data_IF_614719758884
#
_entry.id   IF_614719758884
#
_cell.length_a   1.000
_cell.length_b   1.000
_cell.length_c   1.000
_cell.angle_alpha   90.00
_cell.angle_beta   90.00
_cell.angle_gamma   90.00
#
_symmetry.space_group_name_H-M   'P 1'
#
loop_
_entity.id
_entity.type
_entity.pdbx_description
1 polymer ?
#
# COMPACT_ATOMS: atom_id res chain seq x y z
N UNK A 1 -8.13 11.57 1.60
CA UNK A 1 -8.99 10.57 1.66
C UNK A 1 -9.73 11.24 3.30
N UNK A 2 -9.07 11.37 4.04
CA UNK A 2 -10.12 11.94 5.28
C UNK A 2 -10.14 13.41 4.87
N UNK A 3 -9.80 14.20 4.74
CA UNK A 3 -10.63 15.56 4.28
C UNK A 3 -11.82 15.35 3.40
N UNK A 4 -12.22 14.82 2.01
CA UNK A 4 -13.43 14.63 1.71
C UNK A 4 -13.86 14.39 2.60
N UNK A 5 -13.92 13.07 3.42
CA UNK A 5 -14.47 12.27 4.19
C UNK A 5 -15.13 13.57 5.22
N UNK A 6 -14.26 13.69 6.03
CA UNK A 6 -14.41 15.14 7.09
C UNK A 6 -15.80 16.10 6.14
N UNK A 7 -15.42 16.76 5.26
CA UNK A 7 -16.12 17.48 4.32
C UNK A 7 -17.68 16.55 4.32
N UNK A 8 -17.61 15.80 3.93
CA UNK A 8 -18.88 14.82 3.59
C UNK A 8 -19.36 15.11 5.02
N UNK A 9 -18.98 14.95 6.22
CA UNK A 9 -19.56 14.75 7.49
C UNK A 9 -20.32 16.09 8.00
N UNK A 10 -20.09 17.34 6.83
CA UNK A 10 -20.03 18.76 7.65
C UNK A 10 -19.29 19.27 8.19
N UNK A 11 -18.17 18.53 9.01
CA UNK A 11 -17.26 18.67 9.44
C UNK A 11 -16.03 20.02 9.67
N UNK A 12 -15.91 21.01 9.80
CA UNK A 12 -15.10 22.33 9.43
C UNK A 12 -13.93 21.45 9.81
N UNK A 13 -12.76 22.25 8.52
CA UNK A 13 -11.27 21.95 9.10
C UNK A 13 -10.54 23.44 9.19
N UNK A 14 -10.09 23.40 10.02
CA UNK A 14 -9.39 24.12 10.80
C UNK A 14 -7.97 24.49 10.29
N UNK A 15 -7.34 23.48 10.14
CA UNK A 15 -5.99 23.44 10.05
C UNK A 15 -5.63 21.93 9.49
N UNK A 16 -4.62 21.71 8.78
CA UNK A 16 -3.73 20.67 8.37
C UNK A 16 -2.55 20.64 9.35
N UNK A 17 -1.95 19.54 9.53
CA UNK A 17 -0.59 19.51 10.48
C UNK A 17 0.39 18.71 9.83
N UNK A 18 1.57 19.52 9.61
CA UNK A 18 2.12 18.20 8.60
C UNK A 18 3.72 19.36 9.00
N UNK A 19 4.76 18.10 9.72
CA UNK A 19 5.79 18.78 9.72
C UNK A 19 7.20 19.17 8.63
N UNK A 20 6.69 18.68 7.91
CA UNK A 20 7.13 18.50 6.38
C UNK A 20 6.50 20.29 5.81
N UNK A 21 6.35 21.00 6.81
CA UNK A 21 5.17 22.35 5.93
C UNK A 21 6.36 22.58 4.84
N UNK A 22 7.89 23.16 5.78
CA UNK A 22 8.36 23.50 5.17
C UNK A 22 9.47 23.16 4.00
N UNK A 23 9.46 21.98 4.01
CA UNK A 23 10.16 21.22 3.09
C UNK A 23 9.26 21.15 1.40
N UNK A 24 7.97 21.21 2.25
CA UNK A 24 6.51 21.06 1.31
C UNK A 24 6.56 22.31 0.26
N UNK A 25 7.16 23.74 0.84
CA UNK A 25 7.21 25.20 0.47
C UNK A 25 5.55 24.97 -0.21
N UNK A 26 4.61 24.91 0.43
CA UNK A 26 3.17 25.18 0.67
C UNK A 26 2.48 25.97 1.85
N UNK A 27 2.25 26.40 2.03
CA UNK A 27 1.58 27.20 3.71
C UNK A 27 -0.43 26.33 3.39
N UNK A 28 -0.70 26.11 2.26
CA UNK A 28 -2.11 25.62 2.41
C UNK A 28 -2.43 24.67 1.52
N UNK A 29 -3.43 23.66 2.39
CA UNK A 29 -4.18 23.25 0.92
C UNK A 29 -5.25 23.06 1.00
N UNK A 30 -6.34 23.03 0.21
CA UNK A 30 -7.31 23.21 0.18
C UNK A 30 -7.95 24.88 0.63
N UNK A 31 -7.15 25.72 0.83
CA UNK A 31 -7.31 27.32 1.22
C UNK A 31 -7.30 26.98 2.70
N UNK A 32 -6.87 26.02 3.26
CA UNK A 32 -6.81 25.53 4.83
C UNK A 32 -5.38 25.33 5.30
N UNK A 33 -5.10 26.62 6.18
CA UNK A 33 -3.33 26.26 6.47
C UNK A 33 -2.81 25.01 7.19
N UNK A 34 -1.10 24.72 6.50
CA UNK A 34 -0.61 24.07 7.10
C UNK A 34 0.01 24.41 8.65
N UNK A 35 0.01 24.24 9.65
CA UNK A 35 0.66 24.04 10.69
C UNK A 35 1.94 22.55 11.07
N UNK A 36 2.77 22.94 11.87
CA UNK A 36 3.65 21.90 12.12
C UNK A 36 3.48 21.85 13.57
N UNK A 37 3.93 20.44 13.89
CA UNK A 37 2.93 19.87 15.33
C UNK A 37 3.53 21.19 16.69
N UNK A 38 5.05 21.97 16.12
CA UNK A 38 5.24 22.79 17.29
C UNK A 38 4.44 23.76 17.38
N UNK A 39 3.69 24.12 16.03
CA UNK A 39 2.60 25.17 16.01
C UNK A 39 0.84 24.54 16.82
N UNK A 40 1.02 23.29 16.41
CA UNK A 40 -0.16 22.72 16.83
C UNK A 40 0.24 22.53 18.53
N UNK A 41 1.03 22.58 18.63
CA UNK A 41 0.92 22.70 20.74
C UNK A 41 0.54 23.76 21.08
N UNK A 42 0.77 25.07 20.67
CA UNK A 42 0.74 26.12 21.26
C UNK A 42 -0.96 26.49 20.99
N UNK A 43 -2.13 25.57 20.30
CA UNK A 43 -3.15 26.01 20.13
C UNK A 43 -3.99 24.90 21.35
N UNK A 44 -5.80 24.93 21.45
CA UNK A 44 -6.23 24.60 22.21
C UNK A 44 -6.26 23.20 22.57
N UNK A 45 -5.52 22.28 23.69
CA UNK A 45 -5.25 20.79 23.94
C UNK A 45 -6.27 19.70 23.39
N UNK A 46 -7.87 20.59 23.22
CA UNK A 46 -9.15 19.81 24.02
C UNK A 46 -9.49 20.33 21.91
N UNK A 47 -8.81 20.27 21.25
CA UNK A 47 -8.98 20.28 20.00
C UNK A 47 -9.00 18.16 19.42
N UNK A 48 -9.97 18.74 18.50
CA UNK A 48 -10.46 17.14 17.33
C UNK A 48 -9.19 17.04 16.89
N UNK A 49 -8.23 16.00 17.03
CA UNK A 49 -7.41 16.16 15.79
C UNK A 49 -7.89 14.55 15.12
N UNK A 50 -8.24 14.55 13.39
CA UNK A 50 -8.62 13.24 12.84
C UNK A 50 -6.69 12.94 12.52
N UNK A 51 -6.32 11.50 12.39
CA UNK A 51 -5.33 11.52 11.87
C UNK A 51 -6.04 10.99 10.39
N UNK A 52 -5.17 11.77 9.13
CA UNK A 52 -5.28 11.28 8.16
C UNK A 52 -4.41 10.30 7.46
N UNK A 53 -3.06 10.42 7.79
CA UNK A 53 -2.15 10.00 7.30
C UNK A 53 -1.83 8.10 7.74
N UNK A 54 -1.55 7.45 7.01
CA UNK A 54 -1.19 5.76 7.14
C UNK A 54 -0.35 5.52 7.87
N UNK A 55 0.67 6.32 8.33
CA UNK A 55 1.44 6.03 9.85
C UNK A 55 1.04 6.11 10.96
N UNK A 56 -0.15 5.86 11.37
CA UNK A 56 -0.54 5.94 12.51
C UNK A 56 0.06 5.76 13.65
N UNK A 57 0.92 5.23 13.91
CA UNK A 57 1.89 4.37 14.80
C UNK A 57 3.08 5.23 15.19
N UNK A 58 3.27 5.86 14.33
CA UNK A 58 4.13 7.08 14.51
C UNK A 58 4.00 8.57 14.87
N UNK A 59 2.62 8.77 14.16
CA UNK A 59 1.96 10.00 14.85
C UNK A 59 1.51 10.11 16.38
N UNK A 60 0.53 8.76 16.74
CA UNK A 60 -0.21 9.06 17.83
C UNK A 60 0.81 9.33 18.98
N UNK A 61 2.30 8.59 19.07
CA UNK A 61 3.17 9.01 20.28
C UNK A 61 3.73 10.35 20.65
N UNK A 62 3.57 11.02 19.23
CA UNK A 62 3.75 11.83 18.92
C UNK A 62 2.78 13.38 19.84
N UNK A 63 1.25 12.85 19.37
CA UNK A 63 0.12 13.75 19.52
C UNK A 63 0.14 13.43 21.25
N UNK A 64 0.55 12.43 22.20
CA UNK A 64 0.32 12.02 23.23
C UNK A 64 1.57 12.61 24.14
N UNK A 65 2.69 12.80 23.40
CA UNK A 65 3.47 13.54 24.00
C UNK A 65 3.42 15.18 23.89
N UNK A 66 2.86 15.70 23.32
CA UNK A 66 2.09 17.12 23.52
C UNK A 66 0.69 17.34 23.94
N UNK A 67 0.37 16.44 24.51
CA UNK A 67 -0.50 16.19 25.22
C UNK A 67 -1.96 16.33 24.47
N UNK A 68 -2.42 16.05 23.43
CA UNK A 68 -3.58 16.71 23.09
C UNK A 68 -4.52 15.40 23.50
N UNK A 69 -5.83 15.46 23.45
CA UNK A 69 -6.60 14.23 24.61
C UNK A 69 -7.44 13.95 23.23
N UNK A 70 -8.29 14.62 21.78
CA UNK A 70 -9.06 13.89 21.34
C UNK A 70 -8.53 13.71 20.05
N UNK A 71 -8.06 12.57 20.20
CA UNK A 71 -7.59 12.12 18.85
C UNK A 71 -8.55 10.91 18.52
N UNK A 72 -8.76 11.14 17.17
CA UNK A 72 -9.72 10.05 16.47
C UNK A 72 -9.36 9.47 15.14
N UNK A 73 -9.50 8.53 14.80
CA UNK A 73 -9.08 7.55 13.70
C UNK A 73 -10.08 7.99 12.73
N UNK A 74 -9.89 7.53 11.43
CA UNK A 74 -10.48 7.99 9.88
C UNK A 74 -11.63 7.02 10.06
N UNK A 75 -11.69 5.83 10.40
CA UNK A 75 -12.20 3.90 9.72
C UNK A 75 -13.41 4.48 9.73
N UNK A 76 -14.31 5.23 10.92
CA UNK A 76 -15.90 5.24 11.13
C UNK A 76 -16.27 6.45 9.88
N UNK A 77 -15.23 7.57 9.41
CA UNK A 77 -15.24 8.66 8.60
C UNK A 77 -15.51 7.79 7.65
N UNK A 78 -14.38 7.04 6.79
CA UNK A 78 -14.63 6.61 5.71
C UNK A 78 -15.93 5.47 5.61
N UNK A 79 -16.29 4.66 6.52
CA UNK A 79 -17.15 3.62 6.43
C UNK A 79 -19.01 4.84 6.00
N UNK A 80 -18.79 5.65 5.99
CA UNK A 80 -20.26 6.46 6.66
C UNK A 80 -20.07 7.36 4.53
N UNK A 81 -18.61 7.44 4.62
CA UNK A 81 -18.35 8.25 2.84
C UNK A 81 -18.45 7.59 1.89
N UNK A 82 -19.50 7.84 0.75
CA UNK A 82 -19.72 7.31 -0.87
C UNK A 82 -18.83 8.34 -1.32
N UNK A 83 -17.33 7.64 -1.27
CA UNK A 83 -16.45 7.97 -2.46
C UNK A 83 -16.40 7.58 -3.63
N UNK A 84 -17.21 7.45 -4.02
CA UNK A 84 -18.31 7.22 -5.58
C UNK A 84 -18.27 8.84 -6.39
N UNK A 85 -19.15 9.57 -5.35
CA UNK A 85 -19.46 10.71 -5.47
C UNK A 85 -18.45 11.89 -5.47
N UNK A 86 -17.48 11.49 -4.87
CA UNK A 86 -16.37 12.38 -4.65
C UNK A 86 -15.41 13.03 -5.37
N UNK A 87 -15.34 13.44 -6.14
CA UNK A 87 -13.48 14.09 -6.96
C UNK A 87 -12.62 13.66 -6.49
N UNK A 88 -12.00 12.67 -5.96
CA UNK A 88 -10.53 12.12 -5.07
C UNK A 88 -9.30 12.33 -6.35
N UNK A 89 -9.54 12.76 -7.28
CA UNK A 89 -8.52 11.91 -8.66
C UNK A 89 -7.80 11.27 -8.08
N UNK A 90 -8.73 10.22 -7.87
CA UNK A 90 -8.15 8.58 -7.45
C UNK A 90 -9.12 8.08 -8.16
N UNK A 91 -8.81 6.26 -8.33
CA UNK A 91 -9.79 5.27 -9.09
C UNK A 91 -10.40 4.92 -7.99
N UNK A 92 -12.03 4.01 -7.84
CA UNK A 92 -12.32 3.41 -6.74
C UNK A 92 -11.48 2.10 -6.42
N UNK A 93 -10.52 1.46 -6.81
CA UNK A 93 -10.15 0.57 -6.28
C UNK A 93 -8.66 1.39 -5.36
N UNK A 94 -7.89 2.07 -6.03
CA UNK A 94 -7.10 3.08 -4.98
C UNK A 94 -7.98 3.68 -3.61
N UNK A 95 -8.95 3.54 -3.98
CA UNK A 95 -9.84 4.46 -2.74
C UNK A 95 -9.66 3.34 -1.74
N UNK A 96 -10.42 2.53 -2.22
CA UNK A 96 -10.70 1.15 -1.61
C UNK A 96 -9.01 0.50 -0.73
N UNK A 97 -7.88 0.77 -1.78
CA UNK A 97 -6.75 0.01 -1.56
C UNK A 97 -6.02 0.81 0.15
N UNK A 98 -6.65 2.09 0.14
CA UNK A 98 -6.32 3.17 0.97
C UNK A 98 -7.19 3.24 2.33
N UNK A 99 -8.08 3.10 1.99
CA UNK A 99 -8.65 3.03 3.24
C UNK A 99 -8.75 1.66 4.04
N UNK A 100 -8.52 0.52 3.00
CA UNK A 100 -8.15 -0.69 4.18
C UNK A 100 -6.62 -0.65 4.53
N UNK A 101 -5.42 -0.01 3.65
CA UNK A 101 -4.31 0.26 3.88
C UNK A 101 -4.78 0.54 5.82
N UNK A 102 -5.19 1.69 5.80
CA UNK A 102 -5.69 2.44 6.86
C UNK A 102 -6.39 2.14 8.22
N UNK A 103 -6.97 1.41 7.67
CA UNK A 103 -8.11 0.03 8.71
C UNK A 103 -6.97 -0.87 9.30
N UNK A 104 -6.16 -1.29 8.21
CA UNK A 104 -5.12 -1.97 8.96
C UNK A 104 -4.51 -1.83 9.96
N UNK A 105 -3.94 -0.28 9.57
CA UNK A 105 -3.14 0.50 10.91
C UNK A 105 -3.67 0.92 11.85
N UNK A 106 -4.96 1.09 11.85
CA UNK A 106 -5.91 1.26 12.87
C UNK A 106 -5.99 -0.05 13.80
N UNK A 107 -6.30 -1.16 12.70
CA UNK A 107 -6.84 -2.68 13.19
C UNK A 107 -5.34 -2.78 14.46
N UNK A 108 -4.50 -2.87 14.08
CA UNK A 108 -3.02 -2.76 14.52
C UNK A 108 -2.68 -2.40 15.96
N UNK A 109 -2.92 -1.10 15.86
CA UNK A 109 -2.80 -0.49 17.09
C UNK A 109 -3.90 -0.64 18.34
N UNK A 110 -5.16 -0.68 17.40
CA UNK A 110 -6.44 -1.22 18.60
C UNK A 110 -6.45 -2.56 19.06
N UNK A 111 -5.30 -2.95 18.66
CA UNK A 111 -5.03 -4.71 19.47
C UNK A 111 -4.70 -4.32 20.85
N UNK A 112 -6.00 -4.49 22.11
CA UNK A 112 -5.74 -4.99 23.15
C UNK A 112 -5.96 -6.84 23.31
N UNK A 113 -6.20 -7.56 22.06
CA UNK A 113 -6.32 -8.69 22.16
C UNK A 113 -5.43 -9.29 21.51
N UNK A 114 -4.87 -9.92 22.28
CA UNK A 114 -3.35 -10.61 22.10
C UNK A 114 -3.37 -12.10 21.37
N UNK A 115 -5.11 -12.38 20.54
CA UNK A 115 -5.28 -13.52 20.38
C UNK A 115 -5.07 -13.61 18.85
N UNK A 116 -5.02 -12.11 18.05
CA UNK A 116 -5.18 -12.32 16.76
C UNK A 116 -3.72 -11.63 15.63
N UNK A 117 -3.20 -12.15 14.98
CA UNK A 117 -1.71 -11.90 14.79
C UNK A 117 -2.19 -11.19 13.32
N UNK A 118 -2.62 -9.74 13.21
CA UNK A 118 -2.62 -9.24 12.00
C UNK A 118 -1.86 -8.49 11.56
N UNK A 119 -1.18 -8.46 10.08
CA UNK A 119 0.44 -8.01 9.35
C UNK A 119 -0.55 -7.24 8.37
N UNK A 120 0.12 -6.39 8.56
CA UNK A 120 -0.32 -5.09 7.15
C UNK A 120 0.49 -5.31 5.79
N UNK A 121 1.78 -5.59 5.85
CA UNK A 121 1.72 -6.19 4.27
C UNK A 121 3.08 -7.48 5.03
N UNK A 122 3.28 -8.45 3.83
CA UNK A 122 4.73 -9.08 3.62
C UNK A 122 4.86 -8.95 2.00
N UNK A 123 6.29 -9.01 1.56
CA UNK A 123 6.92 -8.86 0.78
C UNK A 123 7.80 -10.26 0.98
N UNK A 124 7.77 -10.68 -0.63
CA UNK A 124 8.36 -11.87 -1.05
C UNK A 124 9.63 -11.40 -1.71
N UNK A 125 10.29 -11.78 -2.27
CA UNK A 125 10.99 -11.93 -3.30
C UNK A 125 11.58 -13.32 -4.17
N UNK A 126 10.87 -13.14 -5.60
CA UNK A 126 10.44 -14.59 -5.66
C UNK A 126 11.89 -14.69 -7.18
N UNK A 127 12.78 -13.04 -7.10
CA UNK A 127 13.84 -13.83 -8.05
C UNK A 127 15.16 -12.48 -7.61
N UNK A 128 16.04 -12.48 -8.05
CA UNK A 128 16.59 -11.70 -7.70
C UNK A 128 17.43 -10.96 -9.14
N UNK A 129 16.96 -11.28 -10.47
CA UNK A 129 17.11 -11.16 -11.75
C UNK A 129 16.54 -10.07 -11.78
N UNK A 130 17.08 -8.81 -12.71
CA UNK A 130 15.95 -7.79 -12.75
C UNK A 130 16.59 -7.36 -14.39
N UNK A 131 15.34 -6.94 -14.96
CA UNK A 131 15.82 -6.26 -16.48
C UNK A 131 16.26 -5.14 -16.44
N UNK A 132 16.56 -4.66 -15.57
CA UNK A 132 17.18 -2.65 -15.37
C UNK A 132 18.12 -2.97 -14.34
N UNK A 133 18.88 -1.91 -14.50
CA UNK A 133 19.84 -1.73 -13.42
C UNK A 133 19.65 -0.50 -12.74
N UNK A 134 18.65 -0.46 -11.99
CA UNK A 134 18.86 1.16 -11.20
C UNK A 134 19.74 1.40 -10.05
N UNK A 135 20.23 2.85 -10.30
CA UNK A 135 21.12 3.22 -9.60
C UNK A 135 20.69 3.17 -8.07
N UNK A 136 19.78 3.60 -7.70
CA UNK A 136 18.85 3.96 -6.81
C UNK A 136 17.57 2.63 -6.53
N UNK A 137 18.41 1.23 -6.42
CA UNK A 137 17.35 0.04 -6.40
C UNK A 137 17.19 -0.27 -4.94
N UNK A 138 16.39 -0.45 -4.58
CA UNK A 138 15.78 -0.69 -2.99
C UNK A 138 16.24 -2.04 -2.29
N UNK A 139 16.32 -2.71 -3.51
CA UNK A 139 16.91 -4.36 -3.46
C UNK A 139 18.04 -4.82 -4.03
N UNK A 140 18.84 -3.70 -4.16
CA UNK A 140 20.13 -3.55 -4.61
C UNK A 140 20.41 -5.00 -5.81
N UNK A 141 19.45 -4.81 -6.51
CA UNK A 141 19.84 -5.82 -7.85
C UNK A 141 20.44 -5.60 -8.76
N UNK A 142 21.14 -4.86 -8.82
CA UNK A 142 22.48 -4.59 -9.72
C UNK A 142 23.67 -5.40 -9.54
N UNK A 143 23.73 -5.36 -7.96
CA UNK A 143 24.98 -5.61 -7.60
C UNK A 143 25.07 -7.11 -7.14
N UNK A 144 23.81 -8.01 -7.63
CA UNK A 144 24.03 -9.36 -7.91
C UNK A 144 24.38 -9.96 -9.21
N UNK A 145 25.89 -10.91 -8.80
CA UNK A 145 26.66 -10.79 -10.25
C UNK A 145 26.09 -12.23 -10.55
N UNK A 146 25.43 -13.14 -10.07
CA UNK A 146 24.74 -14.58 -10.33
C UNK A 146 23.20 -14.21 -9.86
N UNK A 147 22.13 -13.63 -10.15
CA UNK A 147 20.71 -13.51 -9.42
C UNK A 147 19.92 -14.75 -10.56
N UNK A 148 19.65 -15.16 -8.82
CA UNK A 148 18.67 -16.47 -8.64
C UNK A 148 17.38 -16.26 -8.26
N UNK A 149 16.53 -17.56 -9.04
CA UNK A 149 15.16 -17.57 -8.92
C UNK A 149 15.14 -17.91 -7.38
N UNK A 150 14.00 -17.60 -6.50
CA UNK A 150 14.25 -18.80 -5.00
C UNK A 150 13.72 -19.62 -5.47
N UNK A 151 13.99 -20.65 -4.64
CA UNK A 151 13.64 -21.77 -4.48
C UNK A 151 11.69 -21.96 -4.35
N UNK A 152 11.25 -22.49 -5.23
CA UNK A 152 9.69 -22.47 -5.05
C UNK A 152 9.17 -23.22 -3.86
N UNK A 153 10.05 -24.88 -3.53
CA UNK A 153 9.43 -25.42 -2.59
C UNK A 153 9.77 -24.73 -0.70
N UNK A 154 10.84 -24.21 -1.20
CA UNK A 154 11.68 -23.62 -0.03
C UNK A 154 10.43 -22.82 0.21
N UNK A 155 10.33 -21.72 -0.47
CA UNK A 155 9.62 -20.88 -0.52
C UNK A 155 7.80 -21.32 0.10
N UNK A 156 7.49 -22.13 -0.54
CA UNK A 156 6.21 -22.98 -0.01
C UNK A 156 6.30 -23.33 1.40
N UNK A 157 7.43 -23.52 1.79
CA UNK A 157 7.08 -24.51 3.00
C UNK A 157 7.30 -22.61 3.47
N UNK A 158 7.85 -22.10 3.57
CA UNK A 158 8.08 -20.70 4.63
C UNK A 158 6.54 -19.96 4.44
N UNK A 159 6.04 -19.73 3.41
CA UNK A 159 4.28 -19.09 3.33
C UNK A 159 3.38 -20.02 4.31
N UNK A 160 4.04 -21.84 3.76
CA UNK A 160 3.15 -22.53 5.06
C UNK A 160 3.24 -22.20 6.01
N UNK A 161 4.41 -22.00 6.80
CA UNK A 161 4.92 -21.61 8.30
C UNK A 161 4.20 -20.61 8.72
N UNK A 162 4.32 -19.34 8.34
CA UNK A 162 3.96 -17.64 8.21
C UNK A 162 2.55 -17.70 8.67
N UNK A 163 1.78 -18.66 7.52
CA UNK A 163 0.51 -18.56 7.56
C UNK A 163 -0.15 -19.48 8.79
N UNK A 164 0.25 -20.08 9.44
CA UNK A 164 0.15 -21.33 10.75
C UNK A 164 -0.40 -19.92 11.81
N UNK A 165 0.76 -19.16 11.75
CA UNK A 165 0.64 -18.21 12.75
C UNK A 165 0.55 -16.40 12.52
N UNK A 166 -0.25 -16.34 11.56
CA UNK A 166 -0.73 -14.93 11.06
C UNK A 166 -2.52 -15.04 10.48
N UNK A 167 -2.91 -14.50 11.20
CA UNK A 167 -4.42 -14.43 11.12
C UNK A 167 -4.93 -14.13 9.98
N UNK A 168 -4.43 -12.78 9.48
CA UNK A 168 -4.49 -11.98 8.60
C UNK A 168 -3.37 -10.97 7.61
N UNK A 169 -3.14 -11.20 6.69
CA UNK A 169 -2.12 -10.69 5.80
C UNK A 169 -3.14 -9.38 5.04
N UNK A 170 -3.12 -8.07 4.93
CA UNK A 170 -3.66 -7.24 4.04
C UNK A 170 -3.29 -6.73 2.72
N UNK A 171 -2.02 -7.25 2.59
CA UNK A 171 -1.03 -7.30 1.47
C UNK A 171 -0.01 -7.83 1.30
N UNK A 172 -0.19 -8.70 0.69
CA UNK A 172 1.09 -9.93 0.27
C UNK A 172 1.63 -9.41 -0.80
N UNK A 173 2.63 -9.04 -0.82
CA UNK A 173 3.93 -8.02 -1.63
C UNK A 173 4.82 -9.37 -2.67
N UNK A 174 4.63 -9.63 -4.43
CA UNK A 174 5.42 -10.04 -4.89
C UNK A 174 6.44 -9.18 -5.30
N UNK A 175 7.32 -9.28 -5.23
CA UNK A 175 8.54 -8.71 -5.37
C UNK A 175 9.63 -9.16 -5.85
N UNK A 176 10.99 -8.37 -6.10
CA UNK A 176 12.09 -9.18 -6.86
C UNK A 176 13.34 -7.98 -7.41
N UNK A 177 14.05 -8.91 -8.62
CA UNK A 177 14.38 -7.69 -9.80
C UNK A 177 13.15 -7.06 -10.54
N UNK A 178 12.68 -8.49 -11.60
CA UNK A 178 11.60 -7.99 -12.12
C UNK A 178 10.98 -8.98 -12.05
N UNK A 179 9.85 -9.63 -11.25
CA UNK A 179 9.08 -10.76 -10.77
C UNK A 179 9.00 -11.29 -12.37
N UNK A 180 8.46 -11.26 -13.02
CA UNK A 180 7.92 -11.62 -14.23
C UNK A 180 8.96 -12.35 -15.00
N UNK A 181 10.63 -12.28 -14.72
CA UNK A 181 11.00 -13.00 -15.34
C UNK A 181 11.38 -14.13 -14.71
N UNK A 182 10.79 -14.99 -13.27
CA UNK A 182 10.36 -15.62 -12.67
C UNK A 182 9.50 -16.25 -13.21
N UNK A 183 9.84 -18.11 -14.06
CA UNK A 183 8.91 -18.53 -15.18
C UNK A 183 7.80 -19.28 -14.63
N UNK A 184 8.24 -19.26 -12.79
CA UNK A 184 7.49 -19.89 -11.71
C UNK A 184 6.66 -18.76 -11.14
N UNK A 185 6.66 -17.84 -11.50
CA UNK A 185 5.80 -16.61 -10.69
C UNK A 185 4.31 -17.34 -10.34
N UNK A 186 3.58 -17.99 -11.42
CA UNK A 186 2.28 -17.64 -11.58
C UNK A 186 2.03 -19.08 -10.71
N UNK A 187 2.67 -20.21 -10.36
CA UNK A 187 2.72 -21.37 -8.85
C UNK A 187 2.95 -20.76 -7.91
N UNK A 188 3.77 -19.58 -7.67
CA UNK A 188 3.73 -18.74 -6.34
C UNK A 188 2.36 -18.31 -5.89
N UNK A 189 1.77 -17.69 -7.24
CA UNK A 189 1.08 -16.51 -6.96
C UNK A 189 -0.48 -17.95 -6.40
N UNK A 190 -0.45 -18.23 -7.16
CA UNK A 190 -1.45 -19.64 -7.08
C UNK A 190 -1.57 -20.17 -5.64
N UNK A 191 0.11 -20.61 -5.18
CA UNK A 191 -0.02 -20.82 -3.78
C UNK A 191 -0.52 -20.40 -2.45
N UNK A 192 0.09 -18.67 -2.73
CA UNK A 192 -0.69 -17.90 -2.05
C UNK A 192 -2.05 -17.12 -2.25
N UNK A 193 -3.15 -17.21 -3.59
CA UNK A 193 -4.58 -17.63 -3.30
C UNK A 193 -5.15 -18.17 -2.50
N UNK A 194 -4.43 -19.70 -2.13
CA UNK A 194 -5.24 -20.58 -1.31
C UNK A 194 -5.20 -20.40 -0.24
N UNK A 195 -4.88 -19.59 0.58
CA UNK A 195 -5.04 -18.44 1.53
C UNK A 195 -6.33 -17.47 1.78
N UNK A 196 -7.14 -18.19 2.71
CA UNK A 196 -8.23 -16.96 2.75
C UNK A 196 -8.03 -15.91 3.59
N UNK A 197 -6.61 -15.89 4.64
CA UNK A 197 -6.35 -14.67 5.13
C UNK A 197 -5.47 -13.79 4.69
N UNK A 198 -5.11 -13.81 3.42
CA UNK A 198 -4.95 -12.69 2.60
C UNK A 198 -5.30 -12.21 2.07
N UNK A 199 -5.85 -10.90 1.94
CA UNK A 199 -7.11 -9.67 1.48
C UNK A 199 -6.19 -9.65 0.42
N UNK A 200 -5.06 -9.30 -0.02
CA UNK A 200 -4.67 -8.80 -1.38
C UNK A 200 -2.93 -9.55 -2.05
N UNK A 201 -3.09 -9.79 -2.58
CA UNK A 201 -1.41 -10.02 -3.91
C UNK A 201 -1.07 -9.09 -4.42
N UNK A 202 -0.14 -8.25 -4.79
CA UNK A 202 0.20 -7.09 -4.92
C UNK A 202 1.50 -7.66 -5.55
N UNK A 203 1.83 -7.34 -7.05
CA UNK A 203 2.87 -7.50 -7.74
C UNK A 203 3.35 -6.79 -8.50
N UNK A 204 4.32 -6.28 -7.95
CA UNK A 204 5.34 -4.95 -8.54
C UNK A 204 5.87 -5.20 -9.47
N UNK A 205 5.96 -4.91 -10.61
CA UNK A 205 6.76 -5.02 -11.98
C UNK A 205 7.34 -3.83 -12.75
N UNK A 206 8.43 -3.89 -13.37
CA UNK A 206 8.82 -2.57 -13.75
C UNK A 206 8.36 -2.17 -15.56
N UNK A 207 7.48 -3.69 -15.90
CA UNK A 207 6.70 -3.77 -17.43
C UNK A 207 7.40 -3.64 -18.41
N UNK A 208 8.62 -4.26 -17.78
CA UNK A 208 9.75 -5.15 -19.57
C UNK A 208 8.88 -6.05 -19.65
N UNK A 209 8.54 -7.34 -19.26
CA UNK A 209 8.38 -8.27 -19.40
C UNK A 209 6.68 -8.63 -19.48
N UNK A 210 5.91 -9.19 -20.18
CA UNK A 210 4.50 -9.59 -20.64
C UNK A 210 4.26 -11.26 -19.41
N UNK A 211 3.83 -11.62 -18.87
CA UNK A 211 3.62 -12.73 -18.29
C UNK A 211 2.75 -13.16 -19.13
N UNK A 212 2.59 -14.91 -19.23
CA UNK A 212 2.33 -15.40 -20.58
C UNK A 212 1.93 -17.23 -19.96
N UNK A 213 0.61 -17.31 -20.10
CA UNK A 213 0.38 -19.12 -19.72
C UNK A 213 -0.19 -18.77 -17.79
N UNK A 214 0.59 -19.53 -17.19
CA UNK A 214 -0.05 -19.65 -15.66
C UNK A 214 0.41 -18.38 -15.31
N UNK A 215 1.49 -17.96 -15.62
CA UNK A 215 1.75 -16.53 -15.24
C UNK A 215 0.80 -15.09 -15.25
N UNK A 216 0.61 -15.54 -16.31
CA UNK A 216 -0.70 -14.21 -16.96
C UNK A 216 -2.06 -14.86 -16.06
N UNK A 217 -2.65 -15.87 -16.34
CA UNK A 217 -3.84 -16.48 -15.78
C UNK A 217 -3.65 -16.71 -14.18
N UNK A 218 -2.71 -16.55 -13.38
CA UNK A 218 -2.98 -16.49 -12.06
C UNK A 218 -3.49 -14.57 -11.37
N UNK A 219 -3.23 -13.79 -12.94
CA UNK A 219 -3.29 -12.06 -12.30
C UNK A 219 -5.27 -11.95 -12.40
N UNK A 220 -6.06 -12.60 -13.29
CA UNK A 220 -7.20 -13.10 -13.74
C UNK A 220 -8.18 -13.18 -11.84
N UNK A 221 -7.70 -13.22 -11.07
CA UNK A 221 -8.19 -13.63 -9.67
C UNK A 221 -8.60 -11.99 -8.96
N UNK A 222 -9.81 -12.05 -8.36
CA UNK A 222 -10.60 -10.67 -7.95
C UNK A 222 -9.35 -9.76 -6.59
N UNK A 223 -8.13 -10.97 -6.26
CA UNK A 223 -7.26 -10.65 -4.82
C UNK A 223 -6.07 -10.29 -5.56
N UNK A 224 -5.33 -9.94 -6.89
CA UNK A 224 -4.62 -9.93 -7.70
C UNK A 224 -4.42 -8.30 -7.85
N UNK A 225 -3.74 -7.35 -7.67
CA UNK A 225 -3.57 -6.12 -8.12
C UNK A 225 -2.16 -6.57 -8.49
N UNK A 226 -1.94 -5.50 -9.80
CA UNK A 226 -0.37 -4.98 -10.63
C UNK A 226 -0.17 -3.48 -10.28
N UNK A 227 1.14 -3.58 -9.87
CA UNK A 227 1.75 -2.04 -9.25
C UNK A 227 2.56 -2.06 -10.50
N UNK A 228 2.57 -1.42 -11.35
CA UNK A 228 3.60 -1.23 -12.55
C UNK A 228 4.33 0.10 -11.84
N UNK A 229 6.12 0.44 -11.68
CA UNK A 229 6.74 1.41 -11.44
C UNK A 229 7.09 1.72 -13.13
N UNK A 230 6.28 2.70 -12.87
CA UNK A 230 6.82 3.56 -14.66
C UNK A 230 8.27 4.26 -14.72
N UNK A 231 9.06 3.47 -15.36
CA UNK A 231 10.51 4.17 -15.71
C UNK A 231 10.55 4.97 -17.14
N UNK A 232 9.20 5.77 -17.62
CA UNK A 232 9.41 5.89 -18.92
C UNK A 232 9.47 5.14 -19.66
N UNK A 233 10.94 5.38 -20.59
CA UNK A 233 11.49 4.32 -21.48
C UNK A 233 11.92 3.37 -21.65
N UNK A 234 12.36 3.40 -20.40
CA UNK A 234 12.89 1.97 -19.66
C UNK A 234 12.02 1.37 -19.68
N UNK A 235 10.47 1.33 -19.07
CA UNK A 235 9.50 0.54 -18.93
C UNK A 235 8.76 0.12 -20.44
N UNK A 236 9.44 -0.31 -21.52
CA UNK A 236 9.27 -0.41 -22.63
C UNK A 236 7.95 -1.19 -23.03
N UNK A 237 7.62 -2.07 -22.56
CA UNK A 237 6.62 -2.77 -22.02
C UNK A 237 5.14 -2.40 -21.82
N UNK A 238 4.97 -1.25 -21.45
CA UNK A 238 4.20 -0.87 -20.10
C UNK A 238 2.85 -0.92 -20.80
N UNK A 239 2.70 0.10 -22.23
CA UNK A 239 1.71 0.60 -23.19
C UNK A 239 1.15 -1.55 -23.40
N UNK A 240 1.67 -2.02 -24.08
CA UNK A 240 1.42 -2.82 -24.05
C UNK A 240 0.91 -4.15 -22.80
N UNK A 241 1.56 -4.15 -21.40
CA UNK A 241 0.96 -4.70 -20.72
C UNK A 241 -0.66 -3.99 -20.10
N UNK A 242 -0.42 -2.93 -19.84
CA UNK A 242 -1.43 -2.08 -19.74
C UNK A 242 -2.97 -2.25 -20.41
N UNK A 243 -2.78 -2.78 -21.88
CA UNK A 243 -3.79 -2.95 -22.70
C UNK A 243 -4.31 -4.54 -22.54
N UNK A 244 -3.09 -5.24 -22.51
CA UNK A 244 -3.38 -6.47 -21.24
C UNK A 244 -3.98 -6.87 -20.32
N UNK A 245 -3.68 -6.00 -19.32
CA UNK A 245 -4.81 -5.69 -17.93
C UNK A 245 -6.33 -5.21 -18.23
N UNK A 246 -6.30 -4.24 -18.84
CA UNK A 246 -7.43 -3.54 -18.94
C UNK A 246 -8.48 -4.96 -20.15
N UNK A 247 -7.95 -5.52 -20.88
CA UNK A 247 -8.32 -6.38 -21.86
C UNK A 247 -9.31 -7.46 -21.07
N UNK A 248 -8.52 -7.70 -19.76
CA UNK A 248 -8.80 -9.06 -19.25
C UNK A 248 -9.45 -8.25 -17.60
N UNK A 249 -9.96 -6.69 -17.45
CA UNK A 249 -9.99 -6.65 -16.02
C UNK A 249 -9.66 -7.11 -15.01
N UNK A 250 -8.23 -6.49 -15.25
CA UNK A 250 -6.98 -7.01 -14.17
C UNK A 250 -6.84 -5.87 -13.39
N UNK A 251 -7.28 -5.62 -11.55
CA UNK A 251 -6.31 -4.26 -11.41
C UNK A 251 -5.44 -4.09 -11.43
N UNK A 252 -4.67 -2.56 -11.57
CA UNK A 252 -3.27 -2.42 -11.83
C UNK A 252 -3.30 -1.05 -11.59
N UNK A 253 -2.31 -0.11 -11.33
CA UNK A 253 -2.00 1.42 -11.06
C UNK A 253 -0.56 0.98 -12.04
N UNK A 254 -0.37 2.63 -12.42
CA UNK A 254 1.03 3.05 -12.95
C UNK A 254 1.47 4.13 -11.91
N UNK A 255 2.54 4.32 -11.44
CA UNK A 255 3.23 5.08 -10.60
C UNK A 255 4.47 5.46 -11.37
#
# INVERSE_FOLDING_TARGET
LTYHALKNAGIKIDYFCDDAVEALNKKNIFNIPIISSVELKKLDPELNIFIGAWVVYQILPQLEKIKIKNIHNSVNLFKNTDFSKIDTGMSAHEIRRRVDIYKAECDTLTIQDSSSVKVKYVDITVTEACSMKCESCSNLMQYYLTPKNSDTDLLFKSIDKLMKVVDTIYEFRVVGGEPFINKQIGKVINRLLEYKSIKEIVIYTNATIIPKGENFDCLKNDKIFVEITDYGNLSRRKDELIKLLEANNIRYTSI
#
